data_IF_997126741863
#
_entry.id   IF_997126741863
#
_cell.length_a   1.000
_cell.length_b   1.000
_cell.length_c   1.000
_cell.angle_alpha   90.00
_cell.angle_beta   90.00
_cell.angle_gamma   90.00
#
_symmetry.space_group_name_H-M   'P 1'
#
loop_
_entity.id
_entity.type
_entity.pdbx_description
1 polymer ?
#
# COMPACT_ATOMS: atom_id res chain seq x y z
N UNK A 1 -21.65 -7.89 15.00
CA UNK A 1 -20.45 -8.71 15.36
C UNK A 1 -20.22 -9.79 14.76
N UNK A 2 -18.88 -9.53 13.19
CA UNK A 2 -18.98 -10.03 12.38
C UNK A 2 -17.61 -10.90 12.64
N UNK A 3 -17.88 -12.54 13.07
CA UNK A 3 -16.28 -13.24 13.01
C UNK A 3 -16.13 -13.80 11.73
N UNK A 4 -15.22 -13.57 11.25
CA UNK A 4 -14.11 -14.02 10.07
C UNK A 4 -14.63 -15.43 9.85
N UNK A 5 -14.49 -16.09 9.05
CA UNK A 5 -14.04 -18.04 9.11
C UNK A 5 -12.82 -18.52 9.26
N UNK A 6 -12.59 -19.16 9.82
CA UNK A 6 -11.11 -20.02 10.51
C UNK A 6 -11.01 -20.74 8.92
N UNK A 7 -9.93 -19.86 7.77
CA UNK A 7 -9.53 -20.70 6.82
C UNK A 7 -8.56 -21.04 6.53
N UNK A 8 -8.30 -22.60 6.56
CA UNK A 8 -6.78 -22.97 6.71
C UNK A 8 -6.10 -22.57 5.29
N UNK A 9 -4.92 -21.55 5.16
CA UNK A 9 -3.96 -21.56 4.49
C UNK A 9 -3.47 -22.76 2.93
N UNK A 10 -4.27 -23.06 2.56
CA UNK A 10 -3.31 -23.92 1.58
C UNK A 10 -2.06 -23.66 0.95
N UNK A 11 -1.07 -24.04 0.60
CA UNK A 11 0.10 -24.05 -0.13
C UNK A 11 -0.19 -23.74 -1.43
N UNK A 12 -1.07 -23.80 -1.79
CA UNK A 12 -1.54 -22.83 -3.37
C UNK A 12 -2.02 -21.72 -3.30
N UNK A 13 -2.46 -20.85 -2.58
CA UNK A 13 -2.55 -19.91 -2.27
C UNK A 13 -1.84 -18.87 -2.21
N UNK A 14 -0.55 -19.41 -1.36
CA UNK A 14 0.64 -18.64 -1.50
C UNK A 14 1.42 -18.65 -2.38
N UNK A 15 1.82 -19.33 -3.23
CA UNK A 15 1.87 -19.68 -4.78
C UNK A 15 1.48 -18.62 -5.56
N UNK A 16 0.37 -18.44 -5.40
CA UNK A 16 -0.68 -17.48 -6.10
C UNK A 16 0.00 -16.14 -6.26
N UNK A 17 0.06 -15.96 -4.91
CA UNK A 17 0.52 -14.48 -4.59
C UNK A 17 1.46 -13.75 -5.12
N UNK A 18 2.87 -14.57 -5.44
CA UNK A 18 4.03 -13.58 -5.79
C UNK A 18 3.39 -13.83 -7.45
N UNK A 19 3.20 -14.21 -7.98
CA UNK A 19 2.49 -14.08 -9.86
C UNK A 19 2.09 -12.77 -9.77
N UNK A 20 1.42 -11.98 -8.90
CA UNK A 20 0.83 -11.07 -9.32
C UNK A 20 1.60 -9.82 -8.91
N UNK A 21 2.41 -9.44 -8.14
CA UNK A 21 3.61 -8.70 -7.89
C UNK A 21 3.46 -7.51 -9.17
N UNK A 22 3.19 -6.12 -8.53
CA UNK A 22 3.27 -5.14 -9.52
C UNK A 22 2.80 -5.24 -10.59
N UNK A 23 1.71 -5.59 -10.72
CA UNK A 23 0.73 -5.34 -12.03
C UNK A 23 -0.44 -4.66 -11.85
N UNK A 24 -0.38 -3.77 -12.54
CA UNK A 24 -1.64 -2.91 -13.11
C UNK A 24 -3.22 -3.89 -13.45
N UNK A 25 -3.55 -3.54 -12.53
CA UNK A 25 -4.78 -4.40 -12.30
C UNK A 25 -6.30 -3.51 -12.40
N UNK A 26 -6.48 -2.90 -13.53
CA UNK A 26 -7.65 -2.12 -13.37
C UNK A 26 -8.70 -2.85 -12.54
N UNK A 27 -9.21 -2.08 -11.32
CA UNK A 27 -10.60 -2.19 -10.64
C UNK A 27 -10.47 -2.99 -9.50
N UNK A 28 -9.04 -3.58 -9.63
CA UNK A 28 -8.77 -3.81 -7.96
C UNK A 28 -8.17 -3.03 -7.28
N UNK A 29 -8.66 -3.58 -5.98
CA UNK A 29 -7.77 -3.07 -4.62
C UNK A 29 -6.42 -3.35 -4.92
N UNK A 30 -5.11 -2.37 -4.66
CA UNK A 30 -3.94 -2.57 -4.52
C UNK A 30 -3.49 -2.62 -2.62
N UNK A 31 -2.87 -3.75 -2.54
CA UNK A 31 -1.96 -4.01 -0.69
C UNK A 31 -0.59 -3.25 -1.50
N UNK A 32 0.14 -2.48 -1.21
CA UNK A 32 1.37 -1.80 -1.59
C UNK A 32 2.53 -1.80 -0.24
N UNK A 33 3.38 -2.41 -0.48
CA UNK A 33 4.38 -2.04 0.43
C UNK A 33 5.50 -1.25 -0.26
N UNK A 34 6.05 -0.26 0.49
CA UNK A 34 7.31 0.35 0.31
C UNK A 34 8.67 0.36 1.32
N UNK A 35 9.36 0.34 1.57
CA UNK A 35 10.55 -0.10 2.66
C UNK A 35 11.81 1.04 2.18
N UNK A 36 12.14 1.62 2.97
CA UNK A 36 13.44 2.42 2.91
C UNK A 36 14.71 1.60 2.80
N UNK A 37 15.37 2.57 2.22
CA UNK A 37 16.73 1.62 1.96
C UNK A 37 17.63 1.54 2.97
N UNK A 38 18.13 0.14 3.68
CA UNK A 38 18.83 -0.07 4.15
C UNK A 38 18.29 -0.28 5.28
N UNK A 39 17.28 -0.24 5.59
CA UNK A 39 15.70 -0.02 7.19
C UNK A 39 16.14 0.73 7.58
N UNK A 40 16.23 1.85 7.64
CA UNK A 40 16.67 3.49 7.85
C UNK A 40 15.69 3.38 8.65
N UNK A 41 15.27 3.94 9.82
CA UNK A 41 14.12 4.23 10.21
C UNK A 41 13.76 5.41 10.47
N UNK A 42 13.76 6.31 9.08
CA UNK A 42 13.31 7.57 9.20
C UNK A 42 12.00 8.19 9.81
N UNK A 43 10.93 6.94 9.85
CA UNK A 43 9.41 7.92 10.00
C UNK A 43 9.50 7.07 11.70
N UNK A 44 11.02 6.98 13.15
CA UNK A 44 11.03 7.38 13.82
C UNK A 44 10.78 8.47 14.26
N UNK A 45 10.78 9.62 13.55
CA UNK A 45 10.83 11.01 13.52
C UNK A 45 9.18 11.25 12.59
N UNK A 46 8.35 11.81 13.51
CA UNK A 46 7.30 12.63 13.33
C UNK A 46 6.55 13.68 12.09
N UNK A 47 7.78 13.96 11.93
CA UNK A 47 8.19 15.04 11.05
C UNK A 47 7.96 14.36 9.60
N UNK A 48 8.90 12.73 9.45
CA UNK A 48 8.85 12.48 8.17
C UNK A 48 7.32 11.45 8.24
N UNK A 49 6.70 11.24 9.24
CA UNK A 49 5.39 10.28 9.05
C UNK A 49 4.36 11.83 8.73
N UNK A 50 4.59 12.85 8.99
CA UNK A 50 3.56 13.51 8.84
C UNK A 50 3.78 14.22 7.50
N UNK A 51 4.83 14.71 6.97
CA UNK A 51 5.53 14.54 5.53
C UNK A 51 5.03 13.40 4.53
N UNK A 52 4.77 12.61 5.04
CA UNK A 52 4.45 11.30 4.07
C UNK A 52 2.72 11.33 3.85
N UNK A 53 2.36 11.49 4.83
CA UNK A 53 0.83 12.00 5.19
C UNK A 53 0.50 12.72 4.21
N UNK A 54 1.27 14.20 4.25
CA UNK A 54 1.07 15.35 3.56
C UNK A 54 1.06 14.74 1.96
N UNK A 55 2.51 13.91 1.39
CA UNK A 55 2.20 13.88 0.31
C UNK A 55 1.38 13.07 -0.17
N UNK A 56 0.76 11.65 0.68
CA UNK A 56 -0.42 11.07 0.09
C UNK A 56 -1.48 11.68 0.09
N UNK A 57 -1.90 12.72 0.75
CA UNK A 57 -3.18 13.73 0.68
C UNK A 57 -3.08 14.11 -0.80
N UNK A 58 -2.28 14.81 -1.20
CA UNK A 58 -2.08 15.63 -2.01
C UNK A 58 -2.03 14.81 -3.61
N UNK A 59 -1.45 13.53 -3.29
CA UNK A 59 -1.83 12.77 -4.10
C UNK A 59 -3.06 12.31 -4.43
N UNK A 60 -3.90 11.98 -3.49
CA UNK A 60 -5.28 11.52 -3.76
C UNK A 60 -5.85 12.29 -4.19
N UNK A 61 -5.58 14.07 -3.98
CA UNK A 61 -6.67 14.91 -4.63
C UNK A 61 -6.01 14.97 -6.21
N UNK A 62 -4.97 14.50 -6.47
CA UNK A 62 -4.62 14.90 -7.80
C UNK A 62 -4.77 13.58 -8.85
N UNK A 63 -4.85 12.24 -8.72
CA UNK A 63 -4.71 11.24 -9.00
C UNK A 63 -6.19 10.54 -8.19
N UNK A 64 -7.43 10.37 -9.29
CA UNK A 64 -8.22 9.44 -8.77
C UNK A 64 -7.95 7.85 -8.14
N UNK A 65 -7.86 8.40 -6.77
CA UNK A 65 -7.33 6.98 -6.25
C UNK A 65 -8.14 7.11 -4.35
N UNK A 66 -8.66 5.89 -4.31
CA UNK A 66 -9.42 5.39 -2.95
C UNK A 66 -8.10 4.78 -2.29
N UNK A 67 -8.17 5.39 -0.54
CA UNK A 67 -7.53 4.95 0.33
C UNK A 67 -8.16 4.56 1.15
N UNK A 68 -8.04 2.95 1.55
CA UNK A 68 -8.90 2.07 2.06
C UNK A 68 -8.50 1.68 3.41
N UNK A 69 -6.83 2.03 3.51
CA UNK A 69 -6.08 1.46 4.82
C UNK A 69 -4.94 1.93 4.22
N UNK A 70 -3.96 2.38 5.43
CA UNK A 70 -2.54 2.47 5.86
C UNK A 70 -1.92 2.11 6.92
N UNK A 71 -0.66 2.12 6.84
CA UNK A 71 0.04 2.44 8.61
C UNK A 71 1.46 2.68 8.32
N UNK A 72 2.17 3.66 8.54
CA UNK A 72 3.54 4.07 8.40
C UNK A 72 4.45 3.22 9.86
N UNK A 73 5.06 2.61 9.20
CA UNK A 73 6.08 1.49 10.18
C UNK A 73 7.69 2.10 10.39
N UNK A 74 8.04 2.23 10.89
CA UNK A 74 9.92 2.93 11.05
C UNK A 74 10.46 3.11 10.10
N UNK A 75 10.36 2.10 9.40
CA UNK A 75 11.46 2.03 7.99
C UNK A 75 10.60 1.56 6.74
N UNK A 76 9.26 1.60 6.62
CA UNK A 76 8.52 1.09 5.84
C UNK A 76 6.66 1.78 5.91
N UNK A 77 6.08 0.95 4.31
CA UNK A 77 4.85 1.30 5.07
C UNK A 77 3.88 0.25 3.82
N UNK A 78 2.74 0.32 4.76
CA UNK A 78 1.95 -0.29 3.73
C UNK A 78 0.51 0.28 3.56
N UNK A 79 -0.27 0.13 2.71
CA UNK A 79 -1.37 0.71 2.16
C UNK A 79 -1.92 -0.38 1.42
N UNK A 80 -3.39 -0.14 1.80
CA UNK A 80 -4.38 -0.70 0.36
C UNK A 80 -5.13 0.80 -0.07
N UNK A 81 -4.99 0.56 -1.36
CA UNK A 81 -5.47 1.43 -2.21
C UNK A 81 -6.30 1.11 -3.62
N UNK A 82 -7.10 1.76 -3.91
CA UNK A 82 -8.12 1.64 -5.54
C UNK A 82 -7.75 2.65 -6.53
N UNK A 83 -6.79 2.89 -7.64
CA UNK A 83 -6.54 3.79 -8.63
C UNK A 83 -7.64 3.85 -9.25
N UNK A 84 -8.16 4.06 -9.56
CA UNK A 84 -9.52 4.40 -10.74
C UNK A 84 -8.86 3.84 -12.16
N UNK A 85 -8.00 4.24 -12.39
CA UNK A 85 -7.03 3.77 -14.21
C UNK A 85 -6.19 2.28 -13.63
N UNK A 86 -5.96 1.93 -12.33
CA UNK A 86 -5.58 0.91 -12.44
C UNK A 86 -4.04 0.98 -12.33
N UNK A 87 -3.59 2.03 -12.06
CA UNK A 87 -2.15 2.23 -12.59
C UNK A 87 -1.50 2.46 -11.16
N UNK A 88 -1.61 0.87 -10.52
CA UNK A 88 -1.02 1.14 -8.82
C UNK A 88 1.05 1.40 -9.40
N UNK A 89 1.46 1.35 -10.25
CA UNK A 89 2.62 1.41 -10.48
C UNK A 89 3.29 2.75 -10.50
N UNK A 90 2.55 3.83 -11.32
CA UNK A 90 2.83 5.19 -11.37
C UNK A 90 2.01 5.78 -10.10
N UNK A 91 0.95 5.22 -9.52
CA UNK A 91 0.74 6.24 -7.94
C UNK A 91 1.96 5.83 -7.24
N UNK A 92 2.01 4.63 -7.35
CA UNK A 92 3.39 4.32 -6.26
C UNK A 92 4.50 5.01 -6.39
N UNK A 93 5.16 4.88 -7.67
CA UNK A 93 6.42 5.94 -8.71
C UNK A 93 6.27 7.14 -7.22
N UNK A 94 4.76 8.13 -7.91
CA UNK A 94 4.83 9.06 -7.61
C UNK A 94 4.93 9.41 -6.12
N UNK A 95 4.18 8.43 -4.98
CA UNK A 95 4.32 8.43 -3.78
C UNK A 95 5.51 8.47 -3.19
N UNK A 96 6.55 7.20 -3.71
CA UNK A 96 7.91 7.29 -2.95
C UNK A 96 8.83 8.59 -4.14
N UNK A 97 9.02 9.04 -5.16
CA UNK A 97 9.34 10.19 -5.78
C UNK A 97 9.23 11.07 -4.51
N UNK A 98 7.69 11.63 -4.23
CA UNK A 98 7.55 12.87 -3.71
C UNK A 98 7.79 12.68 -1.99
N UNK A 99 7.57 11.78 -1.36
CA UNK A 99 8.31 12.00 -0.26
C UNK A 99 9.43 11.35 -0.05
N UNK A 100 10.44 10.67 -0.96
CA UNK A 100 11.86 11.05 -0.90
C UNK A 100 12.08 12.43 -0.60
N UNK A 101 11.92 13.27 -1.51
CA UNK A 101 12.29 14.87 -1.40
C UNK A 101 12.04 14.92 -0.40
N UNK A 102 11.24 14.79 0.23
CA UNK A 102 10.37 15.19 1.69
C UNK A 102 11.66 14.76 2.86
N UNK A 103 11.94 13.50 2.86
CA UNK A 103 12.38 13.30 3.74
C UNK A 103 13.65 13.34 3.74
N UNK A 104 14.53 13.47 2.52
CA UNK A 104 15.79 14.43 2.36
C UNK A 104 15.79 15.74 3.25
N UNK A 105 14.87 16.17 2.88
CA UNK A 105 14.78 17.87 3.15
C UNK A 105 14.66 17.89 4.55
N UNK A 106 14.20 17.33 5.21
CA UNK A 106 14.04 17.01 6.69
C UNK A 106 14.84 16.33 7.36
N UNK A 107 15.67 15.61 6.86
CA UNK A 107 16.45 14.60 7.52
C UNK A 107 18.56 15.15 7.07
N UNK A 108 18.44 15.28 6.15
CA UNK A 108 19.85 15.54 5.28
C UNK A 108 20.88 14.24 5.94
N UNK A 109 19.89 13.52 5.63
CA UNK A 109 20.85 11.65 6.17
C UNK A 109 21.83 11.87 4.63
N UNK A 110 23.20 11.55 4.96
CA UNK A 110 23.76 11.52 3.83
C UNK A 110 24.20 10.12 3.21
N UNK A 111 23.26 9.06 4.23
CA UNK A 111 23.44 7.48 3.88
C UNK A 111 22.18 7.16 2.84
N UNK A 112 21.22 8.34 2.42
CA UNK A 112 20.28 8.02 0.93
C UNK A 112 21.41 8.94 0.04
N UNK A 113 22.82 9.27 -0.24
CA UNK A 113 23.12 10.02 -1.14
C UNK A 113 23.84 8.94 -2.04
N UNK A 114 23.53 9.04 -3.17
CA UNK A 114 24.27 8.16 -4.21
C UNK A 114 25.59 8.80 -4.84
N UNK A 115 26.56 7.51 -5.26
CA UNK A 115 27.59 8.08 -5.35
C UNK A 115 27.71 8.83 -6.81
N UNK A 116 26.75 8.52 -7.76
CA UNK A 116 26.53 8.71 -9.33
C UNK A 116 24.99 9.30 -9.20
N UNK A 117 24.60 9.74 -10.13
CA UNK A 117 23.17 10.00 -10.43
C UNK A 117 22.42 8.70 -10.59
N UNK A 118 21.16 8.67 -10.54
CA UNK A 118 20.53 7.63 -11.05
C UNK A 118 19.96 7.68 -12.48
N UNK A 119 19.35 6.72 -13.19
CA UNK A 119 18.82 7.28 -14.16
C UNK A 119 18.27 8.44 -14.84
N UNK A 120 17.22 8.49 -13.64
CA UNK A 120 16.16 10.19 -13.37
C UNK A 120 17.51 11.30 -13.15
N UNK A 121 18.33 11.30 -13.08
CA UNK A 121 19.18 12.28 -12.33
C UNK A 121 19.35 12.59 -10.88
N UNK A 122 18.66 11.61 -10.46
CA UNK A 122 18.59 12.06 -8.56
C UNK A 122 20.07 11.39 -8.36
N UNK A 123 19.94 12.22 -7.52
CA UNK A 123 21.68 12.28 -6.38
C UNK A 123 21.29 11.58 -5.16
N UNK A 124 20.39 10.60 -4.75
CA UNK A 124 19.90 10.68 -3.47
C UNK A 124 18.86 9.34 -3.84
N UNK A 125 18.43 8.10 -2.84
CA UNK A 125 17.81 7.02 -3.02
C UNK A 125 17.15 6.32 -1.94
N UNK A 126 16.07 7.31 -1.15
CA UNK A 126 15.64 6.84 -0.09
C UNK A 126 14.89 5.63 -0.37
N UNK A 127 14.28 5.08 -0.76
CA UNK A 127 13.29 3.67 -1.12
C UNK A 127 14.37 3.01 -1.36
N UNK A 128 13.56 1.66 -1.22
CA UNK A 128 14.27 0.47 -2.24
C UNK A 128 14.14 0.69 -3.32
N UNK A 129 14.86 0.00 -4.55
CA UNK A 129 14.28 -0.25 -6.07
C UNK A 129 13.19 -0.25 -6.25
N UNK A 130 12.75 -1.25 -5.81
CA UNK A 130 10.84 -1.58 -6.11
C UNK A 130 10.47 -2.02 -4.67
N UNK A 131 8.96 -1.66 -5.10
CA UNK A 131 7.73 -1.74 -4.47
C UNK A 131 7.09 -3.35 -4.63
N UNK A 132 6.51 -3.83 -3.65
CA UNK A 132 5.46 -5.04 -3.63
C UNK A 132 4.09 -4.35 -3.41
N UNK A 133 3.41 -4.24 -5.04
CA UNK A 133 2.13 -4.44 -4.94
C UNK A 133 1.16 -6.02 -4.96
N UNK A 134 0.65 -6.12 -4.38
CA UNK A 134 -0.56 -7.19 -4.76
C UNK A 134 -1.93 -7.12 -5.05
N UNK A 135 -2.91 -7.03 -6.15
CA UNK A 135 -4.50 -7.01 -6.30
C UNK A 135 -4.99 -8.06 -5.65
N UNK A 136 -6.00 -7.39 -4.90
CA UNK A 136 -6.63 -8.27 -4.06
C UNK A 136 -8.20 -8.29 -5.09
N UNK A 137 -8.76 -9.52 -5.24
CA UNK A 137 -9.74 -9.77 -6.15
C UNK A 137 -10.74 -10.24 -4.73
N UNK A 138 -10.81 -10.99 -3.84
CA UNK A 138 -11.92 -11.47 -2.97
C UNK A 138 -11.42 -11.10 -1.43
N UNK A 139 -12.95 -10.93 -0.76
CA UNK A 139 -13.10 -10.37 -0.16
C UNK A 139 -12.38 -10.85 1.26
N UNK A 140 -12.04 -12.35 1.36
CA UNK A 140 -11.31 -13.07 2.20
C UNK A 140 -9.53 -12.27 1.95
N UNK A 141 -8.96 -12.20 1.04
CA UNK A 141 -8.16 -11.69 0.96
C UNK A 141 -7.91 -10.27 1.51
N UNK A 142 -8.89 -9.37 0.69
CA UNK A 142 -8.98 -7.95 1.35
C UNK A 142 -9.23 -7.79 2.78
N UNK A 143 -9.75 -8.52 3.64
CA UNK A 143 -9.77 -8.43 4.77
C UNK A 143 -8.82 -8.76 5.93
N UNK A 144 -8.31 -9.93 5.05
CA UNK A 144 -6.86 -10.53 5.54
C UNK A 144 -5.58 -9.61 5.91
N UNK A 145 -5.53 -8.93 4.57
CA UNK A 145 -4.76 -7.24 4.35
C UNK A 145 -5.21 -6.45 5.02
N UNK A 146 -6.66 -6.03 5.21
CA UNK A 146 -6.90 -4.83 6.11
C UNK A 146 -6.23 -5.21 7.87
N UNK A 147 -6.62 -6.89 7.91
CA UNK A 147 -5.92 -6.97 9.74
C UNK A 147 -4.99 -6.92 9.81
N UNK A 148 -4.38 -7.25 8.99
CA UNK A 148 -2.20 -7.71 8.73
C UNK A 148 -1.98 -6.06 8.53
N UNK A 149 -2.14 -4.86 8.35
CA UNK A 149 -1.73 -3.50 7.83
C UNK A 149 -2.05 -2.68 9.45
N UNK A 150 -3.28 -2.88 10.01
CA UNK A 150 -3.24 -2.39 11.32
C UNK A 150 -2.85 -3.25 12.49
N UNK A 151 -2.50 -4.56 12.21
CA UNK A 151 -1.78 -5.09 13.48
C UNK A 151 -0.51 -5.05 13.38
N UNK A 152 0.03 -4.62 12.24
CA UNK A 152 1.92 -4.69 12.10
C UNK A 152 2.59 -3.51 13.18
N UNK A 153 1.83 -2.48 13.88
CA UNK A 153 2.41 -1.94 14.84
C UNK A 153 2.32 -3.00 16.57
N UNK A 154 1.51 -3.55 17.04
CA UNK A 154 0.99 -4.18 17.42
C UNK A 154 2.27 -5.83 17.67
N UNK A 155 2.25 -6.29 16.40
CA UNK A 155 3.40 -7.09 15.67
C UNK A 155 4.39 -7.12 15.70
N UNK A 156 4.66 -5.89 15.93
CA UNK A 156 6.34 -4.82 15.89
C UNK A 156 6.52 -4.69 17.44
N UNK A 157 5.58 -4.50 18.41
CA UNK A 157 6.08 -4.28 19.62
C UNK A 157 6.13 -2.95 19.65
N UNK A 158 5.35 -2.23 19.05
CA UNK A 158 5.37 -0.70 19.00
C UNK A 158 4.53 -0.10 20.19
N UNK A 159 3.43 -0.78 19.87
CA UNK A 159 2.57 -0.51 20.62
C UNK A 159 1.70 -2.11 21.16
N UNK A 160 1.19 -1.73 22.45
CA UNK A 160 -0.33 -2.86 22.55
C UNK A 160 -1.58 -2.91 21.99
N UNK A 161 -1.88 -1.72 21.73
CA UNK A 161 -3.19 -2.20 20.46
C UNK A 161 -2.65 -0.80 19.42
N UNK A 162 -3.57 -1.60 18.34
CA UNK A 162 -3.44 -1.22 16.86
C UNK A 162 -4.47 0.51 17.12
N UNK A 163 -5.40 0.86 18.08
CA UNK A 163 -5.37 2.11 18.04
C UNK A 163 -4.58 2.86 18.81
N UNK A 164 -3.62 2.54 19.60
CA UNK A 164 -2.72 3.63 20.46
C UNK A 164 -1.47 3.86 19.22
N UNK A 165 -1.78 3.45 17.78
CA UNK A 165 -0.44 3.66 17.24
C UNK A 165 -1.08 4.73 15.84
N UNK A 166 -0.48 6.36 16.50
CA UNK A 166 -1.00 7.14 15.71
C UNK A 166 -0.79 7.27 14.46
N UNK A 167 0.21 6.78 13.64
CA UNK A 167 0.90 6.44 11.79
C UNK A 167 -0.08 5.40 11.76
N UNK A 168 -1.64 5.03 11.63
CA UNK A 168 -2.43 4.00 11.47
C UNK A 168 -4.19 5.23 11.39
N UNK A 169 -4.26 4.58 10.08
CA UNK A 169 -5.64 4.06 9.60
C UNK A 169 -6.75 3.46 10.77
N UNK A 170 -6.46 3.23 11.90
CA UNK A 170 -6.89 2.29 12.31
C UNK A 170 -8.31 3.10 12.66
N UNK A 171 -8.34 3.92 13.34
CA UNK A 171 -9.54 4.69 13.85
C UNK A 171 -9.95 5.42 13.06
N UNK A 172 -9.54 6.04 11.73
CA UNK A 172 -10.61 6.67 10.96
C UNK A 172 -11.21 5.50 9.97
N UNK A 173 -10.49 3.93 10.20
CA UNK A 173 -11.29 2.32 9.54
C UNK A 173 -12.49 2.63 9.92
N UNK A 174 -11.88 2.55 11.60
CA UNK A 174 -13.29 1.56 12.40
C UNK A 174 -14.00 2.67 12.91
N UNK A 175 -13.80 3.68 13.42
CA UNK A 175 -14.81 4.91 13.85
C UNK A 175 -14.82 6.01 13.08
N UNK A 176 -14.58 6.05 11.80
CA UNK A 176 -14.47 7.06 10.91
C UNK A 176 -14.46 8.65 11.30
N UNK A 177 -13.20 8.32 11.98
CA UNK A 177 -11.78 9.69 12.42
C UNK A 177 -11.66 10.19 11.35
N UNK A 178 -11.23 11.62 10.63
CA UNK A 178 -10.48 12.15 9.82
C UNK A 178 -9.22 12.12 10.17
N UNK A 179 -8.50 12.09 11.20
CA UNK A 179 -7.54 11.41 11.75
C UNK A 179 -6.75 10.32 11.46
N UNK A 180 -5.52 10.08 11.33
CA UNK A 180 -4.49 11.04 11.00
C UNK A 180 -4.79 11.79 9.74
N UNK A 181 -5.37 10.87 8.92
CA UNK A 181 -6.01 10.85 6.97
C UNK A 181 -7.24 10.05 7.06
N UNK A 182 -8.36 10.80 6.69
CA UNK A 182 -9.49 10.35 5.82
C UNK A 182 -9.09 8.95 5.36
N UNK A 183 -10.13 7.84 5.20
CA UNK A 183 -10.47 6.55 4.28
C UNK A 183 -11.44 6.79 3.79
N UNK A 184 -11.41 6.44 2.52
CA UNK A 184 -12.66 5.55 1.91
C UNK A 184 -13.17 4.71 2.51
N UNK A 185 -14.77 4.75 2.80
CA UNK A 185 -15.90 3.66 3.23
C UNK A 185 -16.33 3.04 2.00
N UNK A 186 -16.15 3.53 1.24
CA UNK A 186 -16.71 2.86 -0.62
C UNK A 186 -15.32 2.91 -0.95
N UNK A 187 -14.91 1.49 -1.06
CA UNK A 187 -13.69 0.81 -1.81
C UNK A 187 -13.77 1.10 -3.23
N UNK A 188 -15.02 0.74 -3.75
CA UNK A 188 -15.07 0.88 -5.53
C UNK A 188 -15.56 1.55 -6.43
N UNK A 189 -15.26 1.82 -6.96
CA UNK A 189 -15.65 2.20 -8.46
C UNK A 189 -16.89 1.99 -8.77
N UNK A 190 -17.93 2.53 -9.85
CA UNK A 190 -19.14 2.08 -10.30
C UNK A 190 -18.99 1.02 -10.90
N UNK A 191 -17.55 0.45 -12.04
CA UNK A 191 -17.39 -0.02 -13.22
C UNK A 191 -16.80 -0.90 -12.98
N UNK A 192 -15.49 -1.35 -11.02
CA UNK A 192 -14.52 -2.28 -11.10
C UNK A 192 -14.80 -3.21 -11.09
N UNK A 193 -15.80 -3.79 -11.12
CA UNK A 193 -16.75 -5.16 -11.33
C UNK A 193 -15.81 -5.66 -12.76
N UNK A 194 -16.43 -4.95 -13.50
CA UNK A 194 -16.49 -5.38 -14.89
C UNK A 194 -14.88 -4.93 -15.45
N UNK A 195 -14.47 -4.32 -15.28
CA UNK A 195 -12.80 -3.49 -15.27
C UNK A 195 -12.16 -4.92 -15.08
N UNK A 196 -12.35 -5.05 -13.76
CA UNK A 196 -11.24 -6.29 -13.26
C UNK A 196 -11.94 -7.64 -13.86
N UNK A 197 -13.04 -7.94 -14.19
CA UNK A 197 -13.56 -8.94 -14.79
C UNK A 197 -12.87 -8.89 -16.26
N UNK A 198 -12.94 -8.25 -17.00
CA UNK A 198 -12.26 -8.01 -18.03
C UNK A 198 -11.18 -8.15 -18.34
N UNK A 199 -10.15 -7.25 -17.41
CA UNK A 199 -8.86 -7.68 -17.33
C UNK A 199 -8.03 -8.90 -16.62
N UNK A 200 -8.72 -9.49 -15.85
CA UNK A 200 -8.42 -11.04 -15.38
C UNK A 200 -8.78 -12.16 -16.85
N UNK A 201 -9.67 -12.01 -17.64
CA UNK A 201 -10.05 -12.81 -18.18
C UNK A 201 -8.68 -12.16 -19.48
N UNK A 202 -8.30 -10.94 -19.84
CA UNK A 202 -6.69 -10.98 -20.79
C UNK A 202 -6.04 -11.46 -20.19
N UNK A 203 -5.65 -11.38 -19.33
CA UNK A 203 -4.56 -12.41 -18.28
C UNK A 203 -4.94 -13.73 -18.09
N UNK A 204 -5.81 -14.24 -18.53
CA UNK A 204 -5.88 -15.84 -18.97
C UNK A 204 -6.17 -16.26 -17.89
N UNK A 205 -7.12 -15.90 -16.86
CA UNK A 205 -7.69 -16.16 -15.73
C UNK A 205 -9.70 -16.09 -15.70
N UNK A 206 -10.08 -17.23 -15.49
CA UNK A 206 -11.39 -17.74 -15.56
C UNK A 206 -12.54 -16.59 -13.76
N UNK A 207 -13.45 -16.81 -13.85
CA UNK A 207 -14.31 -16.11 -12.99
C UNK A 207 -13.90 -16.81 -11.73
N UNK A 208 -13.60 -18.11 -11.51
CA UNK A 208 -13.13 -18.76 -10.04
C UNK A 208 -11.81 -18.40 -9.66
N UNK A 209 -10.70 -16.98 -10.54
CA UNK A 209 -9.55 -16.91 -10.25
C UNK A 209 -8.61 -17.97 -10.38
N UNK A 210 -8.59 -19.26 -11.47
CA UNK A 210 -8.07 -19.64 -11.75
C UNK A 210 -7.10 -19.63 -13.09
N UNK A 211 -5.79 -20.22 -13.40
CA UNK A 211 -5.30 -19.63 -14.48
C UNK A 211 -6.04 -20.74 -15.78
N UNK A 212 -6.75 -20.04 -16.89
CA UNK A 212 -7.08 -21.24 -17.57
C UNK A 212 -5.48 -21.76 -18.40
N UNK A 213 -5.60 -22.88 -18.59
CA UNK A 213 -4.38 -23.50 -19.07
C UNK A 213 -4.79 -23.28 -20.38
N UNK A 214 -3.36 -22.98 -21.53
CA UNK A 214 -3.70 -22.48 -23.26
C UNK A 214 -3.27 -23.97 -23.48
#
# INVERSE_FOLDING_TARGET
>A
MYSPPKVELTHKAFLMTQKWSNINLPGALHYVTGTVRYRIRVFQQDRCCAAFLEVLSVLLEDWPCKLIVFVIMPDHFHLIVNPRDGNIQGFTGALKSLTAKKIVEITGDKRFRLKEPDRDGSTYQVWQDSFKSMPLWSGWMIWQKINYVHANPVRAGLVRSAKDYQWTSFRAFYSRSDEPLPVDQDWWWPDDLEKMSKAMKELGWNSAGQLCKK
#
